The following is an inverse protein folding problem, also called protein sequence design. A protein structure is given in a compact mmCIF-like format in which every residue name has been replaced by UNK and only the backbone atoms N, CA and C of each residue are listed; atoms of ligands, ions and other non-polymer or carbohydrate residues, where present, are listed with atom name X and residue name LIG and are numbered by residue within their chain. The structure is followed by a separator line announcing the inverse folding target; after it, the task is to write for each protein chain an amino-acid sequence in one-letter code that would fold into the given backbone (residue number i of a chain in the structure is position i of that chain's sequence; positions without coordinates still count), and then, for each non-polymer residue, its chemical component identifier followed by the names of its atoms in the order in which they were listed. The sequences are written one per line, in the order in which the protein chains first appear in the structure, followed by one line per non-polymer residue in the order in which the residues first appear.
data_IF_907066873291
#
_entry.id   IF_907066873291
#
_cell.length_a   1.000
_cell.length_b   1.000
_cell.length_c   1.000
_cell.angle_alpha   90.00
_cell.angle_beta   90.00
_cell.angle_gamma   90.00
#
_symmetry.space_group_name_H-M   'P 1'
#
loop_
_entity.id
_entity.type
_entity.pdbx_description
1 polymer ?
#
# COMPACT_ATOMS: atom_id res chain seq x y z
N UNK A 1 28.07 8.59 -19.18
CA UNK A 1 28.13 7.48 -19.08
C UNK A 1 26.44 7.23 -19.52
N UNK A 2 26.31 6.00 -20.24
CA UNK A 2 24.86 5.72 -20.70
C UNK A 2 24.45 4.27 -20.36
N UNK A 3 23.49 4.20 -19.58
CA UNK A 3 22.64 3.06 -18.88
C UNK A 3 21.77 2.68 -20.51
N UNK A 4 22.34 1.91 -20.92
CA UNK A 4 22.18 0.90 -21.75
C UNK A 4 20.46 0.18 -21.92
N UNK A 5 19.60 -0.01 -22.93
CA UNK A 5 18.13 -0.40 -22.55
C UNK A 5 17.92 -1.63 -22.27
N UNK A 6 19.51 -2.74 -22.11
CA UNK A 6 19.27 -4.27 -21.87
C UNK A 6 19.49 -3.70 -20.09
N UNK A 7 20.49 -3.14 -20.03
CA UNK A 7 21.09 -2.29 -17.93
C UNK A 7 20.00 -2.02 -17.72
N UNK A 8 19.27 -1.44 -18.30
CA UNK A 8 18.16 -0.45 -17.45
C UNK A 8 16.69 -0.99 -17.26
N UNK A 9 16.41 -2.21 -18.02
CA UNK A 9 15.45 -3.29 -17.97
C UNK A 9 16.12 -3.92 -16.95
N UNK A 10 17.29 -4.77 -16.91
CA UNK A 10 17.99 -5.03 -15.72
C UNK A 10 17.50 -4.87 -14.23
N UNK A 11 18.20 -3.46 -13.97
CA UNK A 11 17.89 -2.86 -12.97
C UNK A 11 16.56 -2.99 -12.84
N UNK A 12 15.71 -2.33 -13.38
CA UNK A 12 14.08 -2.17 -13.60
C UNK A 12 13.65 -4.04 -12.53
N UNK A 13 14.26 -4.82 -13.92
CA UNK A 13 13.90 -6.17 -13.36
C UNK A 13 14.22 -6.05 -12.09
N UNK A 14 15.17 -6.42 -11.35
CA UNK A 14 15.75 -6.40 -9.84
C UNK A 14 15.27 -5.39 -9.20
N UNK A 15 15.40 -4.29 -9.17
CA UNK A 15 14.91 -3.70 -7.83
C UNK A 15 13.22 -3.74 -7.85
N UNK A 16 12.63 -3.80 -8.93
CA UNK A 16 10.98 -4.38 -8.51
C UNK A 16 11.32 -5.91 -8.16
N UNK A 17 11.30 -6.77 -8.40
CA UNK A 17 11.73 -7.89 -7.64
C UNK A 17 12.12 -8.39 -6.32
N UNK A 18 12.80 -7.24 -5.84
CA UNK A 18 13.58 -6.61 -4.73
C UNK A 18 12.44 -6.27 -3.49
N UNK A 19 11.93 -4.75 -4.02
CA UNK A 19 11.29 -3.82 -3.35
C UNK A 19 9.96 -3.66 -3.49
N UNK A 20 9.57 -4.29 -4.83
CA UNK A 20 7.89 -3.93 -5.20
C UNK A 20 8.09 -2.67 -5.73
N UNK A 21 9.08 -1.94 -5.95
CA UNK A 21 9.23 -0.57 -6.31
C UNK A 21 9.03 -0.98 -8.35
N UNK A 22 7.59 -0.04 -8.30
CA UNK A 22 7.03 -0.15 -9.88
C UNK A 22 7.29 1.07 -10.21
N UNK A 23 8.38 0.91 -11.11
CA UNK A 23 8.61 2.13 -12.60
C UNK A 23 7.99 2.37 -13.35
N UNK A 24 7.29 3.64 -13.74
CA UNK A 24 6.81 4.32 -14.97
C UNK A 24 8.04 4.83 -16.16
N UNK A 25 7.10 4.53 -17.36
CA UNK A 25 8.48 5.09 -18.31
C UNK A 25 9.22 6.46 -18.00
N UNK A 26 8.24 7.67 -17.25
CA UNK A 26 8.64 9.04 -16.62
C UNK A 26 10.05 8.66 -16.00
N UNK A 27 9.33 7.55 -14.49
CA UNK A 27 10.31 7.27 -13.89
C UNK A 27 11.68 6.72 -14.20
N UNK A 28 11.95 6.40 -15.06
CA UNK A 28 13.31 5.48 -15.69
C UNK A 28 14.55 6.66 -15.94
N UNK A 29 14.02 7.97 -15.90
CA UNK A 29 15.15 9.18 -15.24
C UNK A 29 15.44 9.46 -14.02
N UNK A 30 14.80 8.72 -13.34
CA UNK A 30 15.18 9.01 -12.19
C UNK A 30 15.98 7.78 -11.11
N UNK A 31 15.55 6.65 -12.40
CA UNK A 31 16.57 5.73 -12.31
C UNK A 31 18.01 5.73 -12.28
N UNK A 32 18.05 5.76 -13.67
CA UNK A 32 19.52 6.33 -14.27
C UNK A 32 20.05 7.59 -13.25
N UNK A 33 19.53 8.32 -12.81
CA UNK A 33 20.26 9.52 -11.80
C UNK A 33 20.63 8.71 -10.95
N UNK A 34 20.07 8.19 -10.46
CA UNK A 34 19.74 7.40 -8.81
C UNK A 34 21.06 6.53 -9.17
N UNK A 35 21.30 5.83 -10.26
CA UNK A 35 22.07 4.74 -10.58
C UNK A 35 23.32 5.33 -10.81
N UNK A 36 23.65 7.00 -10.97
CA UNK A 36 24.93 7.48 -11.27
C UNK A 36 25.32 8.02 -10.28
N UNK A 37 24.59 8.01 -9.44
CA UNK A 37 24.77 8.93 -7.77
C UNK A 37 25.89 7.84 -7.58
N UNK A 38 24.81 6.66 -6.87
CA UNK A 38 25.11 5.72 -6.25
C UNK A 38 26.65 5.24 -6.84
N UNK A 39 26.93 5.15 -8.29
CA UNK A 39 28.49 4.99 -8.96
C UNK A 39 29.59 5.79 -8.72
N UNK A 40 29.09 6.96 -8.50
CA UNK A 40 29.88 8.42 -8.16
C UNK A 40 30.25 7.63 -6.63
N UNK A 41 29.32 8.30 -5.59
CA UNK A 41 29.63 7.59 -4.53
C UNK A 41 30.51 6.47 -4.25
N UNK A 42 30.50 5.41 -4.85
CA UNK A 42 31.51 4.25 -4.98
C UNK A 42 32.93 4.13 -5.53
N UNK A 43 32.83 5.37 -6.43
CA UNK A 43 33.96 5.82 -7.67
C UNK A 43 33.95 4.62 -8.46
N UNK A 44 32.99 4.20 -9.03
CA UNK A 44 32.47 3.18 -9.99
C UNK A 44 32.23 3.76 -11.28
N UNK A 45 33.24 3.32 -12.92
CA UNK A 45 32.90 4.17 -13.78
C UNK A 45 32.08 3.34 -14.98
N UNK A 46 31.77 2.13 -14.56
CA UNK A 46 31.26 0.84 -15.66
C UNK A 46 30.16 0.73 -14.97
N UNK A 47 28.90 0.90 -15.83
CA UNK A 47 27.49 0.88 -15.11
C UNK A 47 27.73 -1.34 -15.22
N UNK A 48 27.56 -2.20 -16.23
CA UNK A 48 27.86 -2.88 -16.01
C UNK A 48 28.43 -3.90 -14.62
N UNK A 49 29.68 -3.17 -14.25
CA UNK A 49 30.18 -3.32 -13.40
C UNK A 49 29.92 -3.19 -11.99
N UNK A 50 28.87 -2.38 -12.04
CA UNK A 50 27.97 -1.35 -10.84
C UNK A 50 26.61 -2.44 -10.47
N UNK A 51 26.48 -3.03 -11.72
CA UNK A 51 24.71 -4.11 -12.01
C UNK A 51 25.79 -5.09 -11.22
N UNK A 52 26.61 -5.89 -12.01
CA UNK A 52 26.77 -6.95 -11.05
C UNK A 52 27.59 -6.56 -9.43
N UNK A 53 28.17 -5.64 -9.09
CA UNK A 53 27.88 -4.88 -7.51
C UNK A 53 26.89 -5.28 -6.76
N UNK A 54 25.78 -4.70 -7.06
CA UNK A 54 24.78 -4.72 -7.19
C UNK A 54 23.79 -5.95 -6.50
N UNK A 55 24.13 -6.66 -7.27
CA UNK A 55 23.09 -8.25 -7.66
C UNK A 55 23.99 -9.35 -7.48
N UNK A 56 25.46 -9.60 -6.72
CA UNK A 56 26.04 -10.76 -6.61
C UNK A 56 27.31 -10.34 -5.73
N UNK A 57 27.62 -8.91 -5.45
CA UNK A 57 28.95 -8.72 -4.14
C UNK A 57 28.09 -9.39 -2.96
N UNK A 58 29.20 -9.15 -2.23
CA UNK A 58 29.06 -9.60 -0.60
C UNK A 58 28.31 -8.38 -0.09
N UNK A 59 28.19 -7.09 -0.76
CA UNK A 59 27.40 -5.88 -0.20
C UNK A 59 26.55 -5.55 -0.90
N UNK A 60 25.73 -6.52 -1.71
CA UNK A 60 25.11 -6.46 -2.58
C UNK A 60 23.75 -5.89 -1.56
N UNK A 61 23.02 -6.50 -0.24
CA UNK A 61 22.46 -5.92 0.44
C UNK A 61 22.16 -4.50 1.00
N UNK A 62 24.01 -4.04 1.55
CA UNK A 62 24.05 -2.48 2.29
C UNK A 62 23.76 -1.56 0.58
N UNK A 63 24.41 -2.37 -0.38
CA UNK A 63 24.19 -0.96 -1.37
C UNK A 63 22.61 -1.12 -2.07
N UNK A 64 21.92 -2.47 -2.08
CA UNK A 64 20.62 -2.50 -2.22
C UNK A 64 19.61 -1.48 -1.90
N UNK A 65 19.67 -1.31 -0.34
CA UNK A 65 19.26 -0.25 0.06
C UNK A 65 19.30 1.46 0.11
N UNK A 66 20.94 1.31 -0.11
CA UNK A 66 21.55 2.55 -0.30
C UNK A 66 21.20 3.26 -1.53
N UNK A 67 20.67 2.12 -2.83
CA UNK A 67 20.21 2.89 -3.97
C UNK A 67 18.41 3.31 -4.09
N UNK A 68 17.49 2.53 -3.34
CA UNK A 68 16.68 2.26 -2.85
C UNK A 68 16.41 3.76 -2.29
N UNK A 69 17.01 4.37 -1.48
CA UNK A 69 17.03 5.45 -0.44
C UNK A 69 16.90 6.57 -1.26
N UNK A 70 17.38 6.55 -2.52
CA UNK A 70 17.37 7.39 -3.86
C UNK A 70 16.32 7.73 -4.16
N UNK A 71 15.66 6.48 -4.51
CA UNK A 71 14.37 6.20 -5.67
C UNK A 71 12.93 6.06 -5.01
N UNK A 72 13.48 6.63 -3.43
CA UNK A 72 12.18 6.49 -3.02
C UNK A 72 12.18 7.95 -2.05
N UNK A 73 10.91 8.92 -3.24
CA UNK A 73 10.67 10.30 -2.68
C UNK A 73 10.15 10.14 -0.94
N UNK A 74 10.86 10.34 0.10
CA UNK A 74 10.73 10.86 1.22
C UNK A 74 9.85 11.99 1.65
N UNK A 75 8.56 12.57 1.10
CA UNK A 75 7.82 13.66 1.30
C UNK A 75 7.03 13.32 2.20
N UNK A 76 7.62 13.24 3.84
CA UNK A 76 6.58 13.29 4.98
C UNK A 76 6.50 14.39 5.61
N UNK A 77 5.44 14.62 6.36
CA UNK A 77 5.10 15.98 7.34
C UNK A 77 4.43 15.26 8.79
N UNK A 78 4.15 16.17 10.23
CA UNK A 78 3.21 15.55 10.86
C UNK A 78 1.52 16.20 10.48
N UNK A 79 0.33 15.46 11.03
CA UNK A 79 -0.80 15.44 10.59
C UNK A 79 -0.53 15.71 8.78
N UNK A 80 -0.56 14.42 8.02
CA UNK A 80 -0.45 14.41 6.40
C UNK A 80 -1.99 14.21 6.35
N UNK A 81 -2.59 15.02 5.66
CA UNK A 81 -4.14 14.42 5.84
C UNK A 81 -5.09 14.10 7.09
N UNK A 82 -4.76 15.46 7.27
CA UNK A 82 -5.21 15.44 8.75
C UNK A 82 -7.09 14.75 8.82
N UNK A 83 -7.86 14.97 8.15
CA UNK A 83 -8.89 13.95 8.24
C UNK A 83 -8.85 12.46 8.64
N UNK A 84 -7.68 11.87 8.30
CA UNK A 84 -7.77 10.45 9.00
C UNK A 84 -7.22 10.23 9.90
N UNK A 85 -6.37 11.59 10.88
CA UNK A 85 -6.52 11.24 12.26
C UNK A 85 -6.90 11.69 13.05
N UNK A 86 -7.86 12.70 12.32
CA UNK A 86 -9.34 13.41 13.17
C UNK A 86 -10.63 11.79 13.59
N UNK A 87 -10.73 11.20 12.28
CA UNK A 87 -11.18 9.87 12.05
C UNK A 87 -10.56 8.91 13.34
N UNK A 88 -8.80 8.38 13.37
CA UNK A 88 -8.65 7.87 14.24
C UNK A 88 -8.59 8.66 15.54
N UNK A 89 -8.83 9.91 16.28
CA UNK A 89 -8.91 10.11 17.00
C UNK A 89 -10.73 10.60 17.78
N UNK A 90 -11.19 10.72 16.58
CA UNK A 90 -12.37 10.64 17.28
C UNK A 90 -13.49 9.67 16.68
N UNK A 91 -13.36 8.25 16.59
CA UNK A 91 -13.78 7.32 16.18
C UNK A 91 -13.25 6.37 16.63
N UNK A 92 -11.87 5.97 16.12
CA UNK A 92 -11.38 4.63 15.90
C UNK A 92 -11.12 4.55 17.33
N UNK A 93 -10.02 5.14 18.02
CA UNK A 93 -9.30 5.28 19.29
C UNK A 93 -10.66 4.90 20.92
N UNK A 94 -11.67 5.76 20.42
CA UNK A 94 -12.68 5.69 21.58
C UNK A 94 -13.20 4.30 21.40
N UNK A 95 -13.88 3.87 20.61
CA UNK A 95 -14.16 2.60 19.64
C UNK A 95 -13.18 1.45 20.62
N UNK A 96 -11.89 1.41 20.49
CA UNK A 96 -10.91 0.14 20.92
C UNK A 96 -10.67 0.64 22.76
N UNK A 97 -10.21 2.05 22.80
CA UNK A 97 -10.83 1.73 24.23
C UNK A 97 -11.23 1.43 24.82
N UNK A 98 -12.81 1.86 24.46
CA UNK A 98 -14.26 0.54 25.50
C UNK A 98 -13.68 -0.55 25.16
N UNK A 99 -13.42 -1.52 23.95
CA UNK A 99 -13.91 -2.39 24.20
C UNK A 99 -12.75 -3.35 24.51
N UNK A 100 -11.48 -2.64 24.63
CA UNK A 100 -10.17 -3.12 25.42
C UNK A 100 -10.39 -2.98 27.14
N UNK A 101 -10.71 -2.17 27.11
CA UNK A 101 -11.24 -1.81 28.66
C UNK A 101 -12.20 -2.88 29.29
N UNK A 102 -13.37 -2.97 28.58
CA UNK A 102 -14.27 -4.48 28.87
C UNK A 102 -13.54 -5.43 29.01
N UNK A 103 -12.59 -6.09 28.18
CA UNK A 103 -11.62 -7.16 27.81
C UNK A 103 -10.85 -7.45 29.43
N UNK A 104 -10.90 -6.09 29.81
CA UNK A 104 -9.52 -7.09 31.22
C UNK A 104 -10.08 -6.72 32.53
N UNK A 105 -11.78 -6.36 32.45
CA UNK A 105 -12.54 -5.63 33.72
C UNK A 105 -11.95 -6.96 34.52
N UNK A 106 -11.91 -6.67 35.62
CA UNK A 106 -11.82 -8.06 36.67
C UNK A 106 -10.52 -9.22 36.41
N UNK A 107 -9.11 -8.48 35.92
CA UNK A 107 -8.00 -8.55 36.18
C UNK A 107 -6.83 -7.78 35.96
N UNK A 108 -7.35 -7.64 37.69
CA UNK A 108 -6.54 -6.69 38.23
C UNK A 108 -4.76 -6.41 38.10
N UNK A 109 -4.24 -6.95 37.24
CA UNK A 109 -2.75 -7.24 37.00
C UNK A 109 -2.47 -6.72 35.66
N UNK A 110 -3.43 -6.75 34.68
CA UNK A 110 -3.53 -6.54 33.46
C UNK A 110 -4.09 -5.27 32.76
N UNK A 111 -2.75 -4.87 32.25
CA UNK A 111 -3.26 -2.94 31.60
C UNK A 111 -3.96 -3.80 30.17
N UNK A 112 -4.96 -2.94 30.13
CA UNK A 112 -5.49 -2.63 28.44
C UNK A 112 -4.80 -2.41 27.65
N UNK A 113 -4.37 -3.13 26.43
CA UNK A 113 -3.06 -3.03 25.27
C UNK A 113 -3.54 -2.45 24.17
N UNK A 114 -2.90 -1.24 23.81
CA UNK A 114 -3.55 -0.73 22.57
C UNK A 114 -2.04 -1.02 21.42
N UNK A 115 -1.97 -1.44 20.28
CA UNK A 115 -0.77 -2.25 19.41
C UNK A 115 -0.84 -1.43 17.90
N UNK A 116 -0.39 -0.59 17.43
CA UNK A 116 -0.44 -0.01 15.86
C UNK A 116 0.85 -0.26 15.25
N UNK A 117 0.73 -0.77 13.98
CA UNK A 117 1.65 -0.31 13.11
C UNK A 117 1.09 0.68 12.20
N UNK A 118 2.70 1.43 12.13
CA UNK A 118 3.21 2.56 11.04
C UNK A 118 3.82 2.09 9.70
N UNK A 119 3.87 1.70 9.01
CA UNK A 119 4.06 0.04 7.57
C UNK A 119 4.48 1.77 6.97
N UNK A 120 5.87 1.62 6.45
CA UNK A 120 6.54 2.90 5.54
C UNK A 120 6.29 3.93 6.53
N UNK A 121 6.96 3.98 7.69
CA UNK A 121 6.70 5.34 8.48
C UNK A 121 7.51 6.48 7.91
N UNK A 122 8.81 6.70 7.43
CA UNK A 122 10.22 7.40 6.94
C UNK A 122 10.55 8.00 7.61
N UNK A 123 10.97 9.02 7.80
CA UNK A 123 11.19 9.95 8.81
C UNK A 123 10.28 10.00 10.63
N UNK A 124 9.47 9.05 10.43
CA UNK A 124 8.67 9.24 11.72
C UNK A 124 7.85 10.19 12.10
N UNK A 125 7.31 10.92 11.27
CA UNK A 125 5.93 12.32 11.45
C UNK A 125 4.66 11.60 11.49
N UNK A 126 4.46 10.29 11.06
CA UNK A 126 3.34 10.17 11.00
C UNK A 126 3.18 8.95 12.60
N UNK A 127 4.27 7.68 12.90
CA UNK A 127 3.94 7.56 13.84
C UNK A 127 4.03 8.21 15.28
N UNK A 128 4.41 9.06 15.13
CA UNK A 128 4.40 10.70 15.88
C UNK A 128 3.26 11.15 16.25
N UNK A 129 2.38 11.60 14.98
CA UNK A 129 1.79 12.17 14.94
C UNK A 129 0.13 11.00 15.40
N UNK A 130 0.57 9.80 15.46
CA UNK A 130 -0.50 8.28 15.73
C UNK A 130 -0.85 8.58 17.02
N UNK A 131 1.19 8.52 17.59
CA UNK A 131 1.40 9.19 19.73
C UNK A 131 0.88 10.02 19.86
N UNK A 132 0.56 11.07 19.42
CA UNK A 132 -0.17 12.61 19.72
C UNK A 132 -1.47 12.01 19.94
N UNK A 133 -2.08 11.33 18.86
CA UNK A 133 -3.77 10.84 18.82
C UNK A 133 -4.17 10.41 20.21
N UNK A 134 -3.21 9.43 20.28
CA UNK A 134 -3.28 8.39 21.20
C UNK A 134 -3.37 9.00 22.95
N UNK A 135 -2.17 9.89 23.14
CA UNK A 135 -1.91 11.25 23.89
C UNK A 135 -3.35 11.99 24.65
N UNK A 136 -4.01 12.13 23.13
CA UNK A 136 -4.75 13.34 23.22
C UNK A 136 -6.25 12.44 23.92
N UNK A 137 -6.61 11.40 23.24
CA UNK A 137 -7.70 10.44 23.40
C UNK A 137 -7.42 9.51 24.95
N UNK A 138 -6.41 9.33 25.34
CA UNK A 138 -6.50 8.59 26.60
C UNK A 138 -5.40 9.87 27.84
N UNK A 139 -5.32 11.07 27.66
CA UNK A 139 -5.14 11.89 28.72
C UNK A 139 -4.17 11.39 29.69
N UNK A 140 -4.53 11.81 31.14
CA UNK A 140 -4.07 11.68 32.16
C UNK A 140 -4.09 9.85 32.47
N UNK A 141 -5.00 9.15 31.74
CA UNK A 141 -5.11 8.03 32.07
C UNK A 141 -3.54 7.00 31.08
N UNK A 142 -3.47 7.58 30.58
CA UNK A 142 -1.86 7.22 29.45
C UNK A 142 -1.15 6.09 30.26
N UNK A 143 -0.70 6.04 31.61
CA UNK A 143 0.16 5.24 32.02
C UNK A 143 -0.09 4.43 32.54
N UNK A 144 -1.82 4.09 32.31
CA UNK A 144 -2.65 2.74 32.86
C UNK A 144 -2.52 1.78 31.90
N UNK A 145 -2.14 2.52 30.66
CA UNK A 145 -2.47 1.34 28.72
C UNK A 145 -0.99 0.89 29.24
N UNK A 146 -0.87 -0.52 28.29
CA UNK A 146 0.01 -0.86 27.64
C UNK A 146 0.20 -0.51 25.73
N UNK A 147 0.70 0.47 25.58
CA UNK A 147 1.00 1.62 24.34
C UNK A 147 2.23 1.07 23.61
N UNK A 148 2.27 0.37 22.07
CA UNK A 148 3.54 0.13 21.69
C UNK A 148 3.17 0.75 19.94
N UNK A 149 3.60 1.51 19.75
CA UNK A 149 3.37 2.13 17.98
C UNK A 149 4.86 1.27 17.79
N UNK A 150 4.63 0.26 16.53
CA UNK A 150 5.50 -0.35 15.85
C UNK A 150 5.63 0.85 14.48
N UNK A 151 7.32 1.25 14.32
CA UNK A 151 6.75 2.30 13.25
C UNK A 151 8.22 1.29 12.17
N UNK A 152 7.91 1.11 10.51
CA UNK A 152 8.66 0.34 10.27
C UNK A 152 9.12 1.30 8.78
N UNK A 153 10.39 0.99 8.24
CA UNK A 153 10.62 1.38 7.02
C UNK A 153 11.87 0.57 6.57
N UNK A 154 11.68 0.93 5.07
CA UNK A 154 12.95 0.16 4.25
C UNK A 154 14.10 0.84 4.08
N UNK A 155 14.21 2.29 4.56
CA UNK A 155 15.36 2.81 5.12
C UNK A 155 15.71 3.26 6.40
N UNK A 156 16.81 3.24 6.51
CA UNK A 156 17.48 3.11 7.75
C UNK A 156 17.95 4.52 8.15
N UNK A 157 18.04 5.35 7.15
CA UNK A 157 18.56 6.34 7.22
C UNK A 157 17.05 7.53 7.69
N UNK A 158 16.15 7.01 7.39
CA UNK A 158 15.05 7.52 7.75
C UNK A 158 14.45 7.57 9.36
N UNK A 159 15.06 5.93 9.64
CA UNK A 159 14.79 5.11 10.82
C UNK A 159 15.71 6.17 11.84
N UNK A 160 17.21 6.15 11.39
CA UNK A 160 18.06 6.73 12.81
C UNK A 160 17.37 8.08 12.70
N UNK A 161 16.60 9.02 11.35
CA UNK A 161 16.11 10.72 11.58
C UNK A 161 15.08 10.29 12.84
N UNK A 162 14.16 9.85 12.53
CA UNK A 162 13.00 9.46 13.04
C UNK A 162 13.07 9.61 14.89
N UNK A 163 14.25 8.24 15.31
CA UNK A 163 14.87 7.72 16.05
C UNK A 163 15.42 9.29 16.89
N UNK A 164 15.76 9.84 16.39
CA UNK A 164 16.27 11.57 17.04
C UNK A 164 15.34 12.41 17.40
N UNK A 165 14.18 12.41 16.58
CA UNK A 165 13.30 13.00 16.75
C UNK A 165 13.27 14.45 17.08
N UNK A 166 14.26 15.11 15.92
CA UNK A 166 13.90 16.68 16.00
C UNK A 166 14.10 16.99 14.62
N UNK A 167 13.04 17.72 14.46
CA UNK A 167 12.30 18.46 12.81
C UNK A 167 12.49 19.48 12.68
N UNK A 168 12.54 20.09 11.51
CA UNK A 168 12.54 21.77 11.17
C UNK A 168 11.30 22.41 10.97
N UNK A 169 10.82 23.58 11.43
CA UNK A 169 9.69 24.34 11.07
C UNK A 169 8.85 23.86 9.68
N UNK A 170 9.83 23.21 8.56
CA UNK A 170 8.97 22.87 7.62
C UNK A 170 7.84 21.76 7.93
N UNK A 171 8.64 20.38 8.89
CA UNK A 171 8.15 19.77 8.97
C UNK A 171 6.91 19.96 9.65
N UNK A 172 7.05 20.78 10.79
CA UNK A 172 5.89 20.95 11.87
C UNK A 172 4.26 21.98 11.19
N UNK A 173 4.46 22.22 9.89
CA UNK A 173 3.96 23.41 9.55
C UNK A 173 2.59 22.70 9.91
N UNK A 174 1.66 21.60 9.74
CA UNK A 174 0.24 21.60 10.33
C UNK A 174 0.31 21.15 11.73
N UNK A 175 1.45 21.23 12.54
CA UNK A 175 1.13 21.03 14.02
C UNK A 175 0.72 22.55 14.66
N UNK A 176 -0.81 22.05 15.41
CA UNK A 176 -0.82 23.26 16.07
C UNK A 176 0.28 23.75 17.37
N UNK A 177 -0.43 25.03 17.94
CA UNK A 177 0.35 25.43 18.74
C UNK A 177 -0.12 24.57 20.49
N UNK A 178 -0.85 23.90 20.19
CA UNK A 178 -1.17 22.95 21.86
C UNK A 178 -0.80 21.57 21.55
N UNK A 179 -0.37 21.36 20.21
CA UNK A 179 0.66 19.88 20.44
C UNK A 179 2.15 20.14 20.36
N UNK A 180 2.22 21.36 20.00
CA UNK A 180 3.69 21.88 19.76
C UNK A 180 4.32 22.05 20.91
N UNK A 181 3.32 22.66 21.97
CA UNK A 181 3.34 22.87 23.44
C UNK A 181 3.58 21.45 24.64
N UNK A 182 2.85 20.33 24.27
CA UNK A 182 2.39 19.60 24.80
C UNK A 182 3.58 18.29 24.47
N UNK A 183 3.74 18.26 22.98
CA UNK A 183 4.29 17.26 22.58
C UNK A 183 6.13 17.58 22.11
N UNK A 184 6.63 18.35 21.81
CA UNK A 184 8.08 18.91 21.58
C UNK A 184 8.73 19.83 22.65
N UNK A 185 9.96 20.18 22.94
CA UNK A 185 10.82 21.01 22.87
C UNK A 185 11.10 21.87 22.39
N UNK A 186 11.50 23.18 22.24
CA UNK A 186 12.17 24.49 21.70
C UNK A 186 13.76 23.96 21.41
N UNK A 187 14.23 23.53 20.38
CA UNK A 187 15.41 23.37 20.24
C UNK A 187 16.56 24.33 19.25
N UNK A 188 17.42 25.13 20.05
CA UNK A 188 18.05 26.07 19.10
C UNK A 188 19.00 25.10 18.51
N UNK A 189 18.64 25.68 16.80
CA UNK A 189 18.99 24.80 15.65
C UNK A 189 20.76 25.28 15.72
N UNK A 190 21.74 24.60 15.82
CA UNK A 190 23.19 24.49 16.05
C UNK A 190 23.92 24.82 14.98
N UNK A 191 24.22 26.44 14.57
CA UNK A 191 25.01 26.47 13.30
C UNK A 191 26.33 25.70 13.02
N UNK A 192 25.85 24.61 12.13
CA UNK A 192 27.03 23.79 11.97
C UNK A 192 27.95 24.93 11.34
N UNK A 193 29.19 24.77 11.99
CA UNK A 193 30.25 25.38 11.53
C UNK A 193 31.09 23.95 10.47
N UNK A 194 31.34 23.88 9.51
CA UNK A 194 32.18 23.00 8.44
C UNK A 194 31.75 22.15 7.72
N UNK A 195 30.46 22.28 7.27
CA UNK A 195 29.36 21.18 5.94
C UNK A 195 30.03 21.57 5.09
N UNK A 196 30.55 21.28 3.68
CA UNK A 196 31.13 22.02 2.31
C UNK A 196 29.63 22.21 1.84
N UNK A 197 29.55 23.58 1.34
CA UNK A 197 28.17 23.63 0.48
C UNK A 197 28.29 23.53 -0.87
N UNK A 198 27.10 22.46 -1.09
CA UNK A 198 26.61 21.75 -2.26
C UNK A 198 25.98 20.93 -2.51
N UNK A 199 24.54 21.68 -1.85
CA UNK A 199 23.27 21.55 -2.12
C UNK A 199 22.14 22.53 -2.50
N UNK A 200 21.43 22.72 -3.31
CA UNK A 200 21.10 24.06 -3.10
C UNK A 200 19.86 24.33 -2.23
N UNK A 201 20.22 25.84 -1.61
CA UNK A 201 19.29 26.44 -0.80
C UNK A 201 19.21 26.05 1.08
N UNK A 202 20.59 26.21 1.76
CA UNK A 202 20.50 25.83 3.18
C UNK A 202 20.35 27.50 3.91
N UNK A 203 19.12 27.81 4.58
CA UNK A 203 18.78 28.77 5.21
C UNK A 203 19.48 28.13 6.53
N UNK A 204 20.23 30.07 7.15
CA UNK A 204 21.10 29.92 8.06
C UNK A 204 20.44 29.63 9.57
N UNK A 205 20.13 29.24 10.38
CA UNK A 205 20.01 29.15 11.84
C UNK A 205 17.87 28.74 11.66
N UNK A 206 17.57 28.10 11.35
CA UNK A 206 15.88 27.57 11.48
C UNK A 206 16.16 26.99 12.93
N UNK A 207 14.57 27.61 13.58
CA UNK A 207 14.27 26.84 15.02
C UNK A 207 14.06 25.27 14.69
N UNK A 208 14.53 24.60 15.57
CA UNK A 208 14.10 23.14 15.57
C UNK A 208 13.21 22.50 17.00
N UNK A 209 12.78 21.54 16.89
CA UNK A 209 11.90 21.01 17.66
C UNK A 209 11.57 19.60 17.83
N UNK A 210 12.50 19.35 19.30
CA UNK A 210 12.70 18.03 19.42
C UNK A 210 11.60 17.77 20.35
N UNK A 211 11.14 16.35 19.90
CA UNK A 211 10.08 15.45 20.42
C UNK A 211 10.36 15.57 21.99
N UNK A 212 9.28 15.30 22.94
CA UNK A 212 9.39 15.03 24.43
C UNK A 212 10.27 13.37 24.26
N UNK A 213 10.57 13.51 25.95
CA UNK A 213 10.56 11.68 25.98
C UNK A 213 9.30 11.11 26.18
N UNK A 214 8.28 11.38 26.34
CA UNK A 214 6.86 11.28 26.82
C UNK A 214 6.19 10.38 25.21
N UNK A 215 6.75 11.51 24.46
CA UNK A 215 6.16 10.84 23.37
C UNK A 215 6.94 10.26 22.22
N UNK A 216 8.26 9.90 22.48
CA UNK A 216 9.38 9.12 21.71
C UNK A 216 9.24 7.56 22.16
N UNK A 217 9.12 7.34 23.80
CA UNK A 217 8.87 5.92 23.99
C UNK A 217 7.60 5.43 24.00
N UNK A 218 6.58 5.60 23.42
CA UNK A 218 5.72 5.19 22.63
C UNK A 218 5.85 4.77 21.27
N UNK A 219 6.41 5.11 20.26
CA UNK A 219 7.01 4.52 19.26
C UNK A 219 8.53 3.62 19.19
N UNK A 220 8.59 2.83 18.83
CA UNK A 220 9.61 2.06 18.50
C UNK A 220 9.95 1.63 17.15
N UNK A 221 11.04 1.99 16.87
CA UNK A 221 11.65 1.71 15.10
C UNK A 221 12.28 -0.03 14.62
N UNK A 222 11.99 0.06 13.88
CA UNK A 222 12.50 -1.15 13.14
C UNK A 222 12.83 -0.93 12.01
N UNK A 223 13.66 -1.43 11.25
CA UNK A 223 14.01 -2.39 9.51
C UNK A 223 12.70 -3.13 9.18
N UNK A 224 12.02 -2.72 8.28
CA UNK A 224 11.25 -3.81 7.39
C UNK A 224 11.23 -3.26 6.21
N UNK A 225 11.33 -4.65 5.18
CA UNK A 225 10.68 -4.76 3.90
C UNK A 225 9.47 -5.17 3.70
N UNK A 226 8.63 -4.91 3.17
CA UNK A 226 7.22 -5.37 2.30
C UNK A 226 6.93 -6.29 1.95
N UNK A 227 7.93 -6.78 1.07
CA UNK A 227 8.37 -7.57 0.68
C UNK A 227 8.78 -8.96 1.21
N UNK A 228 9.10 -9.02 2.59
CA UNK A 228 9.69 -9.88 3.54
C UNK A 228 8.09 -10.64 3.60
N UNK A 229 8.87 -12.13 4.21
CA UNK A 229 7.44 -12.97 4.36
C UNK A 229 6.94 -12.58 5.55
N UNK A 230 7.70 -12.92 6.61
CA UNK A 230 7.59 -12.62 8.62
C UNK A 230 7.04 -11.30 8.93
N UNK A 231 5.46 -11.05 8.64
CA UNK A 231 5.09 -10.09 9.11
C UNK A 231 4.79 -10.16 10.61
N UNK A 232 4.75 -9.24 11.30
CA UNK A 232 4.45 -8.78 12.87
C UNK A 232 3.19 -9.18 12.99
N UNK A 233 2.43 -9.58 14.41
CA UNK A 233 0.89 -10.03 14.42
C UNK A 233 0.29 -9.34 15.68
N UNK A 234 -0.86 -8.98 15.31
CA UNK A 234 -1.77 -9.12 16.46
C UNK A 234 -1.83 -7.29 16.97
N UNK A 235 -1.87 -6.46 15.68
CA UNK A 235 -2.29 -5.12 15.85
C UNK A 235 -4.07 -4.82 15.92
N UNK A 236 -4.08 -3.66 16.41
CA UNK A 236 -5.63 -2.76 16.71
C UNK A 236 -6.09 -2.07 15.19
N UNK A 237 -4.33 -1.27 14.81
CA UNK A 237 -4.90 -0.53 13.55
C UNK A 237 -2.96 -0.61 12.85
N UNK A 238 -3.70 -0.62 11.76
CA UNK A 238 -2.07 -0.23 10.70
C UNK A 238 -2.32 0.49 10.09
N UNK A 239 -1.23 1.56 9.65
CA UNK A 239 -1.22 2.26 8.70
C UNK A 239 -0.20 2.42 7.97
N UNK A 240 -0.19 2.17 6.20
CA UNK A 240 0.46 2.26 4.97
C UNK A 240 -0.12 2.87 4.25
N UNK A 241 0.36 4.30 4.80
CA UNK A 241 -0.35 5.43 3.57
C UNK A 241 0.90 5.88 2.96
N UNK A 242 0.23 6.09 1.18
CA UNK A 242 1.83 6.60 0.09
C UNK A 242 2.54 5.59 0.23
N UNK A 243 2.57 4.15 0.81
CA UNK A 243 3.77 3.26 0.18
C UNK A 243 3.18 2.78 -0.56
N UNK A 244 1.96 2.06 -1.02
CA UNK A 244 1.53 1.24 -1.49
C UNK A 244 1.28 1.76 -3.22
N UNK A 245 1.35 2.62 -3.00
CA UNK A 245 1.25 3.83 -4.65
C UNK A 245 2.33 3.32 -5.60
N UNK A 246 3.79 3.04 -4.80
CA UNK A 246 4.80 2.29 -5.78
C UNK A 246 4.53 0.92 -5.75
N UNK A 247 3.84 -0.02 -5.69
CA UNK A 247 3.57 -1.38 -6.09
C UNK A 247 3.02 -1.75 -7.24
N UNK A 248 2.93 -2.41 -8.21
CA UNK A 248 2.24 -2.86 -9.01
C UNK A 248 0.83 -4.03 -7.60
N UNK A 249 0.13 -3.82 -8.47
CA UNK A 249 -1.39 -4.19 -7.88
C UNK A 249 -1.27 -5.86 -7.58
N UNK A 250 -0.63 -6.75 -8.08
CA UNK A 250 -0.08 -8.05 -7.54
C UNK A 250 0.55 -7.89 -5.94
N UNK A 251 1.71 -7.43 -6.23
CA UNK A 251 2.09 -6.69 -4.84
C UNK A 251 1.85 -6.56 -3.72
N UNK A 252 0.50 -5.03 -4.20
CA UNK A 252 -0.32 -4.60 -3.58
C UNK A 252 -1.31 -5.73 -2.59
N UNK A 253 -1.54 -6.50 -3.53
CA UNK A 253 -2.78 -7.52 -3.05
C UNK A 253 -1.87 -8.28 -2.04
N UNK A 254 -0.47 -8.99 -2.31
CA UNK A 254 -0.03 -9.68 -1.16
C UNK A 254 0.32 -9.36 -0.09
N UNK A 255 0.76 -7.73 -0.22
CA UNK A 255 0.71 -6.91 1.17
C UNK A 255 -0.13 -6.86 2.09
N UNK A 256 -1.11 -6.50 1.31
CA UNK A 256 -2.68 -5.83 2.21
C UNK A 256 -3.39 -7.56 2.81
N UNK A 257 -3.07 -8.69 1.60
CA UNK A 257 -3.40 -9.81 2.73
C UNK A 257 -2.17 -10.13 3.67
N UNK A 258 -1.30 -10.04 3.66
CA UNK A 258 -0.08 -10.23 5.22
C UNK A 258 -0.61 -9.47 5.94
N UNK A 259 -1.14 -7.84 5.59
CA UNK A 259 -1.78 -7.33 6.69
C UNK A 259 -3.09 -7.77 7.18
N UNK A 260 -4.17 -8.34 6.52
CA UNK A 260 -5.13 -8.40 6.82
C UNK A 260 -4.71 -9.66 7.79
N UNK A 261 -3.72 -10.64 7.75
CA UNK A 261 -3.33 -11.51 8.49
C UNK A 261 -2.53 -11.16 9.91
N UNK A 262 -2.25 -9.73 10.02
CA UNK A 262 -1.74 -9.32 10.96
C UNK A 262 -2.61 -8.55 11.65
N UNK A 263 -3.36 -7.94 11.14
CA UNK A 263 -4.82 -7.78 12.01
C UNK A 263 -5.05 -8.02 13.08
N UNK A 264 -5.87 -7.94 14.29
CA UNK A 264 -7.01 -8.40 15.03
C UNK A 264 -8.19 -8.63 14.36
N UNK A 265 -9.34 -9.07 14.88
CA UNK A 265 -10.35 -9.22 14.21
C UNK A 265 -11.50 -8.46 13.92
N UNK A 266 -10.82 -7.46 15.23
CA UNK A 266 -11.72 -6.00 15.65
C UNK A 266 -11.05 -4.70 14.54
N UNK A 267 -9.55 -5.08 14.08
CA UNK A 267 -8.91 -4.54 13.56
C UNK A 267 -8.96 -3.52 11.96
N UNK A 268 -8.27 -2.27 11.91
CA UNK A 268 -8.43 -1.60 10.60
C UNK A 268 -7.04 -0.92 10.49
N UNK A 269 -7.00 -1.15 9.25
CA UNK A 269 -6.00 -0.16 8.32
C UNK A 269 -6.52 1.49 7.36
N UNK A 270 -5.41 2.06 7.66
CA UNK A 270 -5.54 3.03 7.17
C UNK A 270 -4.45 3.35 5.52
N UNK A 271 -4.76 3.86 4.99
CA UNK A 271 -3.79 3.89 3.78
C UNK A 271 -4.65 5.22 3.38
N UNK A 272 -3.31 5.99 2.38
CA UNK A 272 -3.25 7.04 1.42
C UNK A 272 -4.68 7.76 0.95
N UNK A 273 -4.93 8.83 0.49
CA UNK A 273 -5.78 9.32 0.15
C UNK A 273 -5.89 8.58 -1.41
N UNK A 274 -4.95 8.61 -1.93
CA UNK A 274 -4.79 8.39 -3.30
C UNK A 274 -4.83 7.01 -3.28
N UNK A 275 -4.99 5.92 -2.67
CA UNK A 275 -4.85 4.76 -2.44
C UNK A 275 -6.54 3.94 -2.40
N UNK A 276 -6.64 2.87 -2.65
CA UNK A 276 -8.09 2.43 -2.28
C UNK A 276 -7.95 0.47 -2.25
N UNK A 277 -8.77 0.16 -1.63
CA UNK A 277 -8.59 -1.52 -1.32
C UNK A 277 -10.02 -2.28 -1.53
N UNK A 278 -10.48 -1.47 -3.15
CA UNK A 278 -12.13 -1.83 -3.73
C UNK A 278 -11.26 -3.35 -4.33
N UNK A 279 -10.34 -3.79 -4.71
CA UNK A 279 -10.00 -5.01 -5.11
C UNK A 279 -10.03 -6.02 -4.23
N UNK A 280 -10.00 -5.65 -2.66
CA UNK A 280 -10.10 -6.65 -1.31
C UNK A 280 -10.94 -6.18 -0.44
N UNK A 281 -12.78 -5.89 -1.34
CA UNK A 281 -13.86 -5.86 -0.56
C UNK A 281 -14.41 -7.23 0.27
N UNK A 282 -13.98 -8.40 -0.12
CA UNK A 282 -14.63 -9.61 0.85
C UNK A 282 -13.74 -9.31 1.77
N UNK A 283 -11.99 -8.60 2.12
CA UNK A 283 -11.53 -8.75 3.20
C UNK A 283 -11.02 -7.70 3.99
N UNK A 284 -11.70 -7.02 3.46
CA UNK A 284 -12.05 -4.95 3.86
C UNK A 284 -13.37 -4.54 3.73
N UNK A 285 -14.33 -3.92 4.68
CA UNK A 285 -15.08 -3.24 4.25
C UNK A 285 -14.39 -1.78 5.04
N UNK A 286 -14.72 -0.88 3.69
CA UNK A 286 -14.30 0.45 3.42
C UNK A 286 -15.43 1.17 4.76
N UNK A 287 -14.84 1.96 5.01
CA UNK A 287 -15.76 2.96 6.55
C UNK A 287 -15.55 4.84 5.77
N UNK A 288 -16.39 5.45 6.07
CA UNK A 288 -16.01 6.91 5.65
C UNK A 288 -16.41 7.58 7.01
N UNK A 289 -16.06 8.98 7.51
CA UNK A 289 -16.24 9.34 8.35
C UNK A 289 -15.45 10.89 8.32
N UNK A 290 -15.90 11.80 8.63
CA UNK A 290 -14.80 13.43 8.69
C UNK A 290 -13.97 13.41 7.20
N UNK A 291 -14.22 13.11 6.04
CA UNK A 291 -13.48 13.12 4.73
C UNK A 291 -12.44 12.37 4.98
N UNK A 292 -12.54 11.41 5.43
CA UNK A 292 -11.13 10.10 5.34
C UNK A 292 -11.85 9.02 5.24
N UNK A 293 -11.39 7.81 4.30
CA UNK A 293 -11.62 6.72 4.57
C UNK A 293 -10.55 5.85 5.23
N UNK A 294 -10.84 4.91 5.77
CA UNK A 294 -10.34 3.95 6.62
C UNK A 294 -11.00 2.27 6.18
N UNK A 295 -10.10 1.30 6.70
CA UNK A 295 -10.99 -0.17 6.28
C UNK A 295 -11.21 -0.49 7.04
N UNK A 296 -12.18 -1.66 7.72
CA UNK A 296 -12.33 -2.52 8.66
C UNK A 296 -12.22 -4.10 8.33
N UNK A 297 -11.26 -4.79 8.87
CA UNK A 297 -10.96 -6.32 8.73
C UNK A 297 -12.53 -7.07 8.60
N UNK A 298 -12.64 -7.82 7.83
CA UNK A 298 -14.18 -8.51 7.51
C UNK A 298 -13.51 -9.33 7.96
N UNK A 299 -14.40 -10.38 9.35
CA UNK A 299 -13.86 -11.72 9.67
C UNK A 299 -14.78 -12.37 8.30
N UNK A 300 -14.46 -13.50 7.96
CA UNK A 300 -14.87 -14.56 7.47
C UNK A 300 -16.39 -15.16 7.97
N UNK A 301 -17.55 -14.71 7.51
CA UNK A 301 -18.79 -15.12 7.88
C UNK A 301 -18.31 -16.63 7.98
N UNK A 302 -18.32 -17.74 8.90
CA UNK A 302 -18.72 -19.15 8.83
C UNK A 302 -20.17 -19.10 8.73
N UNK A 303 -20.66 -19.00 7.40
CA UNK A 303 -21.79 -19.36 6.87
C UNK A 303 -22.03 -20.46 6.70
N UNK A 304 -22.56 -21.27 8.19
CA UNK A 304 -22.96 -22.45 7.87
C UNK A 304 -23.80 -22.92 6.51
N UNK A 305 -22.92 -23.04 5.37
CA UNK A 305 -23.75 -23.74 4.35
C UNK A 305 -24.73 -24.30 5.09
N UNK A 306 -26.60 -24.85 4.99
CA UNK A 306 -27.14 -25.69 5.46
C UNK A 306 -26.55 -26.99 4.94
N UNK A 307 -25.94 -27.77 6.05
CA UNK A 307 -25.62 -29.09 5.52
C UNK A 307 -26.85 -29.71 5.00
N UNK A 308 -26.65 -30.30 3.32
CA UNK A 308 -27.73 -30.98 2.72
C UNK A 308 -27.01 -32.40 3.11
N UNK A 309 -28.05 -32.92 3.68
CA UNK A 309 -27.88 -33.64 4.37
C UNK A 309 -28.09 -34.78 3.17
N UNK A 310 -26.94 -36.24 3.28
CA UNK A 310 -26.72 -37.24 1.70
C UNK A 310 -27.76 -37.72 2.09
N UNK A 311 -28.31 -38.14 1.12
CA UNK A 311 -29.33 -39.15 0.69
C UNK A 311 -28.42 -40.46 0.77
N UNK A 312 -29.35 -41.68 0.89
CA UNK A 312 -28.55 -43.00 1.13
C UNK A 312 -27.94 -43.51 -0.33
N UNK A 313 -26.63 -43.75 0.18
CA UNK A 313 -26.05 -44.17 -1.19
C UNK A 313 -26.45 -45.85 -1.43
N UNK A 314 -26.76 -46.05 -2.24
CA UNK A 314 -27.03 -47.56 -2.87
C UNK A 314 -25.61 -48.29 -3.20
N UNK A 315 -25.20 -49.89 -3.04
CA UNK A 315 -23.98 -49.90 -3.26
C UNK A 315 -23.64 -49.89 -4.82
N UNK A 316 -22.34 -50.06 -4.82
CA UNK A 316 -21.25 -49.68 -5.92
C UNK A 316 -21.42 -50.91 -6.76
N UNK A 317 -21.53 -51.29 -7.72
CA UNK A 317 -20.77 -52.29 -9.11
C UNK A 317 -19.27 -51.40 -9.33
N UNK A 318 -18.29 -52.46 -9.15
CA UNK A 318 -16.88 -52.44 -9.73
C UNK A 318 -17.17 -52.08 -11.40
N UNK A 319 -15.96 -50.88 -11.47
CA UNK A 319 -16.15 -50.30 -13.03
C UNK A 319 -14.83 -50.77 -13.84
N UNK A 320 -14.49 -51.33 -14.81
CA UNK A 320 -14.09 -52.24 -15.18
C UNK A 320 -12.71 -51.10 -16.17
N UNK A 321 -11.47 -50.85 -15.50
CA UNK A 321 -10.53 -50.13 -15.85
C UNK A 321 -10.07 -49.99 -17.27
N UNK A 322 -9.91 -50.42 -17.92
CA UNK A 322 -9.52 -51.01 -19.42
C UNK A 322 -10.13 -50.51 -20.28
N UNK A 323 -11.54 -50.68 -20.32
CA UNK A 323 -12.48 -50.08 -20.94
C UNK A 323 -12.49 -48.76 -20.89
N UNK A 324 -12.38 -48.21 -19.32
CA UNK A 324 -12.36 -46.80 -19.15
C UNK A 324 -11.26 -45.87 -19.96
N UNK A 325 -10.22 -46.30 -19.81
CA UNK A 325 -8.85 -46.02 -20.68
C UNK A 325 -9.04 -45.68 -22.04
N UNK A 326 -9.92 -47.03 -22.57
CA UNK A 326 -9.76 -46.61 -24.67
C UNK A 326 -10.85 -45.88 -24.31
N UNK A 327 -11.67 -45.39 -23.93
CA UNK A 327 -12.48 -44.57 -23.67
C UNK A 327 -12.30 -42.74 -23.45
N UNK A 328 -10.97 -42.66 -23.13
CA UNK A 328 -9.74 -41.44 -22.64
C UNK A 328 -9.49 -41.27 -24.09
N UNK A 329 -8.35 -42.32 -24.70
CA UNK A 329 -8.03 -41.70 -25.86
C UNK A 329 -8.59 -42.03 -26.85
N UNK A 330 -9.90 -42.11 -27.06
CA UNK A 330 -10.55 -42.12 -28.12
C UNK A 330 -10.97 -40.48 -27.83
N UNK A 331 -11.45 -39.86 -26.74
CA UNK A 331 -11.73 -38.48 -26.25
C UNK A 331 -11.11 -37.70 -26.87
N UNK A 332 -9.43 -38.17 -27.06
CA UNK A 332 -8.44 -37.04 -26.68
C UNK A 332 -7.96 -37.09 -28.41
N UNK A 333 -8.70 -38.05 -28.88
CA UNK A 333 -8.41 -38.36 -30.73
C UNK A 333 -9.17 -37.55 -31.14
N UNK A 334 -10.60 -37.73 -30.56
CA UNK A 334 -11.98 -36.43 -31.00
C UNK A 334 -11.55 -34.93 -31.04
N UNK A 335 -10.90 -34.75 -29.53
CA UNK A 335 -10.70 -33.11 -29.16
C UNK A 335 -9.32 -32.33 -30.38
N UNK A 336 -8.31 -33.05 -30.87
CA UNK A 336 -7.12 -32.87 -31.46
C UNK A 336 -8.20 -32.81 -32.77
N UNK A 337 -9.77 -33.39 -33.51
CA UNK A 337 -10.46 -32.93 -34.57
C UNK A 337 -11.35 -31.77 -34.51
N UNK A 338 -11.33 -31.10 -33.28
CA UNK A 338 -12.30 -30.15 -32.76
C UNK A 338 -11.87 -28.74 -32.71
N UNK A 339 -10.64 -28.22 -33.37
CA UNK A 339 -10.11 -26.95 -33.00
C UNK A 339 -11.44 -25.68 -33.47
N UNK A 340 -12.08 -25.05 -33.06
CA UNK A 340 -12.50 -23.74 -33.28
C UNK A 340 -14.26 -23.51 -33.10
N UNK A 341 -14.76 -22.80 -32.68
CA UNK A 341 -14.52 -21.55 -31.58
C UNK A 341 -15.29 -21.51 -30.68
N UNK A 342 -14.65 -21.51 -29.66
CA UNK A 342 -15.32 -21.57 -28.01
C UNK A 342 -16.99 -20.25 -28.23
N UNK A 343 -17.87 -20.98 -27.53
CA UNK A 343 -19.19 -20.66 -26.98
C UNK A 343 -18.90 -19.66 -26.09
N UNK A 344 -19.57 -18.37 -25.56
CA UNK A 344 -19.41 -17.30 -24.86
C UNK A 344 -20.25 -18.30 -24.03
N UNK A 345 -20.55 -18.12 -22.47
CA UNK A 345 -21.03 -18.26 -21.51
C UNK A 345 -22.00 -17.19 -21.19
N UNK A 346 -23.36 -17.08 -20.12
CA UNK A 346 -24.33 -16.15 -20.29
C UNK A 346 -24.11 -14.98 -19.40
N UNK A 347 -24.46 -13.77 -19.90
CA UNK A 347 -24.79 -12.75 -19.24
C UNK A 347 -24.23 -12.03 -17.48
N UNK A 348 -22.94 -11.59 -17.27
CA UNK A 348 -21.96 -11.44 -16.49
C UNK A 348 -23.24 -9.88 -15.49
N UNK A 349 -23.50 -9.78 -14.03
CA UNK A 349 -23.78 -8.76 -13.78
C UNK A 349 -22.86 -7.27 -13.83
N UNK A 350 -23.21 -5.67 -14.26
CA UNK A 350 -22.91 -4.63 -14.33
C UNK A 350 -21.54 -4.66 -13.95
N UNK A 351 -21.48 -4.96 -12.47
CA UNK A 351 -20.14 -4.94 -11.64
C UNK A 351 -19.44 -5.89 -11.99
N UNK A 352 -19.50 -7.05 -12.40
CA UNK A 352 -18.66 -7.97 -13.01
C UNK A 352 -18.09 -7.43 -14.44
N UNK A 353 -18.50 -7.07 -15.35
CA UNK A 353 -18.12 -6.33 -16.37
C UNK A 353 -17.33 -5.42 -16.08
N UNK A 354 -17.31 -4.80 -15.22
CA UNK A 354 -16.36 -4.13 -15.09
C UNK A 354 -15.54 -4.24 -14.21
N UNK A 355 -15.36 -5.20 -13.48
CA UNK A 355 -14.28 -5.93 -13.11
C UNK A 355 -12.97 -6.09 -13.91
N UNK A 356 -14.13 -7.11 -14.92
CA UNK A 356 -13.41 -7.52 -15.90
C UNK A 356 -12.45 -6.72 -16.77
N UNK A 357 -13.15 -5.33 -17.07
CA UNK A 357 -12.56 -4.12 -18.04
C UNK A 357 -11.71 -4.07 -17.30
N UNK A 358 -11.58 -3.47 -16.05
CA UNK A 358 -10.43 -3.38 -15.58
C UNK A 358 -9.17 -4.40 -15.04
N UNK A 359 -9.29 -5.40 -14.77
CA UNK A 359 -8.27 -6.47 -14.76
C UNK A 359 -8.01 -6.46 -16.34
N UNK A 360 -8.49 -6.22 -18.03
CA UNK A 360 -8.35 -6.43 -18.99
C UNK A 360 -7.28 -5.05 -19.22
N UNK A 361 -7.45 -3.74 -18.76
CA UNK A 361 -6.92 -2.62 -19.02
C UNK A 361 -5.57 -3.26 -17.77
N UNK A 362 -5.47 -3.68 -17.24
CA UNK A 362 -4.32 -4.01 -15.90
C UNK A 362 -3.35 -4.88 -17.13
N UNK A 363 -4.53 -6.33 -17.52
CA UNK A 363 -3.41 -7.00 -18.62
C UNK A 363 -2.84 -6.62 -19.91
N UNK A 364 -3.21 -5.20 -19.74
CA UNK A 364 -2.91 -4.58 -21.22
C UNK A 364 -3.56 -5.11 -22.92
N UNK A 365 -4.61 -5.82 -21.94
CA UNK A 365 -5.61 -6.56 -23.58
C UNK A 365 -6.34 -5.53 -23.78
N UNK A 366 -6.26 -4.51 -24.48
CA UNK A 366 -7.07 -3.36 -24.47
C UNK A 366 -7.97 -3.71 -25.49
N UNK A 367 -7.85 -4.16 -26.63
CA UNK A 367 -9.04 -4.62 -27.18
C UNK A 367 -10.32 -5.57 -26.50
N UNK A 368 -9.83 -5.83 -25.68
CA UNK A 368 -10.66 -7.33 -24.99
C UNK A 368 -11.23 -5.95 -24.03
N UNK A 369 -11.01 -5.27 -23.50
CA UNK A 369 -11.25 -4.07 -22.27
C UNK A 369 -12.18 -3.42 -23.49
N UNK A 370 -11.98 -2.77 -24.43
CA UNK A 370 -12.71 -2.38 -25.27
C UNK A 370 -13.68 -2.85 -25.87
N UNK A 371 -13.93 -4.39 -25.70
CA UNK A 371 -15.56 -5.21 -26.33
C UNK A 371 -15.91 -4.97 -25.26
N UNK A 372 -15.36 -5.67 -23.64
CA UNK A 372 -16.49 -5.16 -22.77
C UNK A 372 -16.60 -3.95 -22.12
N UNK A 373 -16.38 -2.72 -22.69
CA UNK A 373 -16.95 -1.90 -22.27
C UNK A 373 -17.38 -1.22 -23.09
N UNK A 374 -17.98 -1.88 -24.26
CA UNK A 374 -19.22 -1.68 -25.08
C UNK A 374 -20.15 -2.68 -24.76
N UNK A 375 -20.08 -3.64 -24.03
CA UNK A 375 -21.08 -4.36 -23.06
C UNK A 375 -21.53 -3.67 -22.20
N UNK A 376 -20.84 -3.48 -21.27
CA UNK A 376 -21.19 -2.43 -19.74
C UNK A 376 -21.89 -1.18 -20.45
N UNK A 377 -21.80 -0.26 -21.33
CA UNK A 377 -22.77 0.62 -21.66
C UNK A 377 -23.70 0.42 -22.71
N UNK A 378 -24.02 -0.82 -22.82
CA UNK A 378 -25.33 -1.70 -23.38
C UNK A 378 -25.99 -1.98 -22.28
N UNK A 379 -25.17 -2.45 -21.14
CA UNK A 379 -26.01 -3.09 -19.27
C UNK A 379 -26.53 -2.04 -18.89
N UNK A 380 -25.88 -0.88 -18.73
CA UNK A 380 -26.09 0.42 -17.84
C UNK A 380 -25.43 1.84 -18.25
N UNK A 381 -26.60 1.94 -19.44
CA UNK A 381 -25.87 2.84 -20.34
C UNK A 381 -26.18 4.97 -19.55
N UNK A 382 -27.11 4.76 -18.16
CA UNK A 382 -26.27 6.30 -17.19
C UNK A 382 -25.21 5.81 -16.22
N UNK A 383 -24.18 4.84 -16.74
CA UNK A 383 -22.92 4.69 -15.50
C UNK A 383 -22.11 5.71 -16.90
N UNK A 384 -21.28 6.47 -15.46
CA UNK A 384 -20.21 7.10 -16.56
C UNK A 384 -18.46 6.30 -16.47
N UNK A 385 -18.82 5.57 -15.65
CA UNK A 385 -17.38 4.27 -15.61
C UNK A 385 -16.86 3.94 -16.32
N UNK A 386 -17.82 3.15 -17.71
CA UNK A 386 -17.11 3.18 -18.98
C UNK A 386 -16.87 3.65 -19.65
N UNK A 387 -17.13 4.82 -19.68
CA UNK A 387 -16.81 5.92 -20.53
C UNK A 387 -15.67 6.67 -19.83
N UNK A 388 -14.97 6.66 -18.18
CA UNK A 388 -14.01 7.03 -18.00
C UNK A 388 -12.79 5.57 -17.87
N UNK A 389 -13.16 4.59 -17.82
CA UNK A 389 -11.89 3.29 -18.03
C UNK A 389 -11.47 3.43 -19.61
N UNK A 390 -12.83 3.96 -21.08
CA UNK A 390 -11.91 3.91 -22.01
C UNK A 390 -11.30 5.09 -22.26
N UNK A 391 -11.24 5.92 -21.07
CA UNK A 391 -10.27 7.27 -21.40
C UNK A 391 -9.24 6.59 -20.71
N UNK A 392 -8.90 5.53 -19.62
CA UNK A 392 -7.89 5.41 -19.06
C UNK A 392 -7.14 4.67 -20.50
N UNK A 393 -7.82 3.50 -20.96
CA UNK A 393 -7.40 3.06 -22.33
C UNK A 393 -6.63 3.64 -23.39
N UNK A 394 -7.22 4.83 -23.50
CA UNK A 394 -6.70 5.88 -24.76
C UNK A 394 -5.50 6.58 -24.05
N UNK A 395 -5.43 6.78 -22.90
CA UNK A 395 -3.92 7.53 -22.20
C UNK A 395 -3.13 6.80 -22.05
N UNK A 396 -3.45 5.64 -21.63
CA UNK A 396 -2.31 4.17 -21.84
C UNK A 396 -1.68 3.77 -23.44
N UNK A 397 -2.71 4.06 -24.20
CA UNK A 397 -2.42 4.20 -25.84
C UNK A 397 -1.91 5.19 -26.58
N UNK A 398 -1.26 6.31 -25.66
CA UNK A 398 -1.01 7.92 -26.31
C UNK A 398 -2.12 8.11 -27.06
N UNK A 399 -3.45 8.16 -26.91
CA UNK A 399 -4.50 9.10 -27.68
C UNK A 399 -5.06 9.29 -26.67
N UNK A 400 -4.63 10.83 -26.47
CA UNK A 400 -5.44 12.08 -25.52
C UNK A 400 -6.22 12.54 -26.25
N UNK A 401 -6.37 12.89 -27.13
CA UNK A 401 -7.86 13.41 -28.10
C UNK A 401 -8.60 12.51 -27.66
N UNK A 402 -8.93 11.63 -28.05
CA UNK A 402 -9.85 10.27 -27.77
C UNK A 402 -10.24 10.06 -25.74
N UNK A 403 -9.54 10.15 -25.26
CA UNK A 403 -9.58 10.27 -23.98
C UNK A 403 -10.37 11.34 -23.62
N UNK A 404 -9.77 12.57 -24.05
CA UNK A 404 -10.78 13.76 -23.39
C UNK A 404 -12.25 13.36 -23.93
N UNK A 405 -12.44 13.10 -25.46
CA UNK A 405 -13.81 12.81 -25.87
C UNK A 405 -14.56 12.03 -24.82
N UNK A 406 -14.01 10.80 -24.08
CA UNK A 406 -14.90 9.94 -23.34
C UNK A 406 -14.85 10.44 -22.09
N UNK A 407 -13.94 11.55 -21.16
CA UNK A 407 -14.10 12.26 -20.07
C UNK A 407 -15.08 13.16 -20.47
N UNK A 408 -15.34 14.23 -21.38
CA UNK A 408 -16.00 14.59 -21.88
C UNK A 408 -17.46 13.91 -21.69
N UNK A 409 -18.24 12.69 -22.53
CA UNK A 409 -19.21 11.69 -22.20
C UNK A 409 -19.70 11.19 -20.24
N UNK A 410 -18.26 11.02 -20.31
CA UNK A 410 -18.38 10.75 -18.41
C UNK A 410 -19.08 11.90 -18.21
N UNK A 411 -18.68 13.08 -17.77
CA UNK A 411 -18.60 14.38 -17.11
C UNK A 411 -20.62 14.35 -17.35
N UNK A 412 -20.99 14.40 -19.44
CA UNK A 412 -22.44 14.52 -19.43
C UNK A 412 -23.17 13.75 -18.54
N UNK A 413 -22.92 12.11 -18.58
CA UNK A 413 -23.78 11.53 -17.70
C UNK A 413 -24.05 11.61 -16.09
N UNK A 414 -22.73 12.43 -15.52
CA UNK A 414 -22.73 12.38 -14.18
C UNK A 414 -21.42 13.45 -13.87
N UNK A 415 -22.17 14.88 -14.24
CA UNK A 415 -21.34 16.45 -14.03
C UNK A 415 -20.58 16.18 -12.77
N UNK A 416 -20.68 15.25 -11.56
CA UNK A 416 -20.25 15.18 -10.23
C UNK A 416 -19.16 13.82 -10.31
N UNK A 417 -18.89 13.43 -11.63
CA UNK A 417 -17.86 12.18 -11.74
C UNK A 417 -17.08 12.32 -11.09
N UNK A 418 -16.67 11.61 -9.97
CA UNK A 418 -15.17 11.79 -9.82
C UNK A 418 -14.88 9.97 -9.37
N UNK A 419 -13.69 9.52 -10.14
CA UNK A 419 -13.38 8.08 -10.19
C UNK A 419 -13.44 7.64 -9.21
N UNK A 420 -13.94 6.61 -8.62
CA UNK A 420 -13.82 5.68 -6.85
C UNK A 420 -12.26 5.34 -7.27
#
# INVERSE_FOLDING_TARGET
MILTRDLRQGFKSYITGRSGLYFKDHDLKNLEDAVFDRMKALSMSSVPAYYAYLTSSLKKEDEFRELLNILTIQHTYFFRNEPQFNVLRDKVLPELIRDKRKGVRGKVEKKPSLRIWSAGCSMGQEPYTIAMAIIDALGEDIDNWDIHILATDASEEAIRIAQKGVYNVNSMKNVDEVHREKCFNKAKGKATEGSPERSRGRVRGKDEYELKSSVKKLVSFAYFNLMDEDYPAGFDVIFCRNVVIYFELGTTMKVMNKFYSSLLDSGCIFIGYSETLQFMQEKFKMMSGDDAIYYRKRLKSITLEPEIKPEPRQAKEEIDVDKFLEEISRREAIAELESAPKKEAPLEKFEDILVQIIKSIHLKEYDKALGLIKSAIRTEKNSADPYYLAAEIFVNQGRPDQAKDRLKKALEIDSFFAPA
#
